data_IF_700455647856
#
_entry.id   IF_700455647856
#
_cell.length_a   1.000
_cell.length_b   1.000
_cell.length_c   1.000
_cell.angle_alpha   90.00
_cell.angle_beta   90.00
_cell.angle_gamma   90.00
#
_symmetry.space_group_name_H-M   'P 1'
#
loop_
_entity.id
_entity.type
_entity.pdbx_description
1 polymer ?
#
# COMPACT_ATOMS: atom_id res chain seq x y z
N UNK A 1 17.60 -30.71 33.19
CA UNK A 1 16.84 -30.48 31.46
C UNK A 1 16.55 -29.00 32.00
N UNK A 2 16.67 -27.69 31.85
CA UNK A 2 16.22 -27.01 32.09
C UNK A 2 15.39 -26.39 30.50
N UNK A 3 14.18 -26.12 30.54
CA UNK A 3 13.77 -25.75 29.56
C UNK A 3 13.93 -24.14 28.42
N UNK A 4 14.75 -24.06 27.89
CA UNK A 4 14.87 -23.06 27.18
C UNK A 4 14.17 -22.52 25.98
N UNK A 5 12.65 -22.36 26.73
CA UNK A 5 11.47 -21.85 26.32
C UNK A 5 12.50 -20.15 25.76
N UNK A 6 12.60 -20.21 24.62
CA UNK A 6 13.08 -19.52 23.82
C UNK A 6 12.09 -18.12 23.53
N UNK A 7 12.43 -17.08 24.60
CA UNK A 7 10.89 -16.14 25.03
C UNK A 7 11.68 -15.18 23.33
N UNK A 8 10.49 -15.23 22.63
CA UNK A 8 10.57 -14.59 21.16
C UNK A 8 10.68 -12.80 21.65
N UNK A 9 11.15 -12.41 21.32
CA UNK A 9 10.59 -10.59 21.58
C UNK A 9 8.80 -10.68 21.86
N UNK A 10 8.60 -9.73 22.58
CA UNK A 10 7.14 -10.12 22.16
C UNK A 10 6.56 -9.51 21.19
N UNK A 11 7.09 -8.50 21.07
CA UNK A 11 6.09 -7.87 20.00
C UNK A 11 6.10 -8.63 18.63
N UNK A 12 7.52 -8.99 18.19
CA UNK A 12 7.76 -10.42 17.21
C UNK A 12 6.90 -11.63 17.25
N UNK A 13 6.94 -12.55 18.74
CA UNK A 13 5.67 -12.99 18.80
C UNK A 13 4.26 -13.02 18.60
N UNK A 14 3.90 -11.88 18.88
CA UNK A 14 2.81 -10.91 19.18
C UNK A 14 1.49 -10.93 17.78
N UNK A 15 2.81 -10.79 16.35
CA UNK A 15 2.12 -10.38 15.32
C UNK A 15 2.27 -11.74 14.26
N UNK A 16 3.98 -12.72 14.69
CA UNK A 16 3.32 -14.06 14.23
C UNK A 16 2.29 -14.96 13.98
N UNK A 17 2.06 -15.06 15.79
CA UNK A 17 0.66 -15.42 16.32
C UNK A 17 -0.26 -14.85 15.76
N UNK A 18 -0.56 -13.68 15.41
CA UNK A 18 -2.08 -12.86 14.45
C UNK A 18 -1.67 -13.06 13.36
N UNK A 19 -0.50 -13.38 12.65
CA UNK A 19 -0.43 -14.01 11.15
C UNK A 19 -1.25 -15.65 10.75
N UNK A 20 -0.03 -16.20 11.90
CA UNK A 20 -1.12 -17.40 12.15
C UNK A 20 -2.49 -17.87 12.42
N UNK A 21 -2.96 -17.07 13.69
CA UNK A 21 -4.59 -16.49 13.33
C UNK A 21 -5.50 -16.72 12.46
N UNK A 22 -4.77 -15.72 11.74
CA UNK A 22 -5.70 -14.91 10.10
C UNK A 22 -5.12 -15.84 9.17
N UNK A 23 -3.92 -16.95 9.20
CA UNK A 23 -3.95 -18.26 8.15
C UNK A 23 -3.00 -17.34 7.22
N UNK A 24 -2.11 -16.60 7.50
CA UNK A 24 -1.52 -15.69 6.39
C UNK A 24 -0.25 -16.32 6.58
N UNK A 25 0.35 -17.30 6.98
CA UNK A 25 2.01 -18.06 6.95
C UNK A 25 2.32 -17.85 5.01
N UNK A 26 1.50 -18.60 4.35
CA UNK A 26 1.90 -19.02 3.02
C UNK A 26 1.89 -17.75 2.53
N UNK A 27 1.26 -16.54 2.40
CA UNK A 27 1.18 -15.21 2.28
C UNK A 27 2.48 -14.31 2.61
N UNK A 28 3.27 -15.06 3.72
CA UNK A 28 4.45 -14.39 4.05
C UNK A 28 5.62 -14.83 3.39
N UNK A 29 5.64 -16.24 3.33
CA UNK A 29 6.77 -17.35 2.17
C UNK A 29 6.51 -16.57 0.78
N UNK A 30 5.40 -16.16 0.33
CA UNK A 30 4.86 -15.15 -1.00
C UNK A 30 6.04 -14.07 -1.17
N UNK A 31 5.54 -13.31 0.13
CA UNK A 31 6.55 -12.52 0.40
C UNK A 31 8.12 -12.42 0.50
N UNK A 32 8.32 -13.28 0.76
CA UNK A 32 9.76 -13.61 1.48
C UNK A 32 10.59 -14.48 -0.23
N UNK A 33 10.03 -14.87 -0.98
CA UNK A 33 10.37 -15.35 -1.87
C UNK A 33 10.08 -14.76 -3.62
N UNK A 34 8.90 -14.29 -3.58
CA UNK A 34 8.53 -13.41 -5.11
C UNK A 34 8.29 -11.75 -4.75
N UNK A 35 8.87 -11.52 -3.48
CA UNK A 35 8.28 -9.65 -2.89
C UNK A 35 7.12 -9.43 -3.13
N UNK A 36 5.77 -10.14 -3.35
CA UNK A 36 4.72 -9.73 -2.71
C UNK A 36 3.92 -10.74 -3.02
N UNK A 37 2.23 -10.62 -2.48
CA UNK A 37 1.61 -11.70 -2.61
C UNK A 37 0.16 -11.31 -2.30
N UNK A 38 -0.62 -12.18 -2.91
CA UNK A 38 -2.26 -11.70 -2.81
C UNK A 38 -3.30 -12.37 -2.06
N UNK A 39 -3.40 -11.96 -1.31
CA UNK A 39 -5.08 -11.95 -0.12
C UNK A 39 -5.87 -11.70 -0.61
N UNK A 40 -6.89 -13.55 -0.66
CA UNK A 40 -8.18 -13.10 -0.88
C UNK A 40 -9.65 -12.23 -0.36
N UNK A 41 -10.64 -12.07 -0.86
CA UNK A 41 -11.80 -11.47 -0.25
C UNK A 41 -12.17 -11.41 0.81
N UNK A 42 -12.28 -12.66 0.95
CA UNK A 42 -12.77 -13.43 2.23
C UNK A 42 -11.94 -13.32 3.37
N UNK A 43 -10.84 -12.77 3.54
CA UNK A 43 -9.67 -12.60 4.85
C UNK A 43 -9.77 -10.98 5.06
N UNK A 44 -10.23 -9.90 3.97
CA UNK A 44 -10.09 -8.50 4.00
C UNK A 44 -11.07 -8.14 4.50
N UNK A 45 -12.39 -8.11 3.60
CA UNK A 45 -13.66 -7.16 4.54
C UNK A 45 -14.62 -8.02 3.61
N UNK A 46 -15.98 -7.86 3.90
CA UNK A 46 -16.95 -7.91 3.05
C UNK A 46 -17.54 -6.85 2.24
N UNK A 47 -18.24 -7.72 1.24
CA UNK A 47 -18.79 -7.78 0.04
C UNK A 47 -19.15 -5.89 0.32
N UNK A 48 -20.40 -5.16 1.36
CA UNK A 48 -20.53 -4.59 1.46
C UNK A 48 -19.93 -3.48 1.73
N UNK A 49 -18.44 -3.70 2.31
CA UNK A 49 -17.66 -3.15 2.56
C UNK A 49 -16.89 -1.98 1.45
N UNK A 50 -16.90 -3.07 0.25
CA UNK A 50 -15.89 -3.05 -0.60
C UNK A 50 -17.05 -2.28 -1.56
N UNK A 51 -18.31 -2.21 -1.78
CA UNK A 51 -18.98 -1.56 -2.26
C UNK A 51 -19.38 -0.13 -1.84
N UNK A 52 -18.98 -0.02 -0.61
CA UNK A 52 -19.01 1.61 -0.07
C UNK A 52 -17.62 1.98 -0.28
N UNK A 53 -16.47 1.80 -0.57
CA UNK A 53 -15.07 1.89 -1.01
C UNK A 53 -15.58 2.48 -2.16
N UNK A 54 -15.87 1.61 -3.49
CA UNK A 54 -15.87 1.84 -4.65
C UNK A 54 -16.94 3.13 -4.93
N UNK A 55 -17.83 3.46 -4.09
CA UNK A 55 -19.19 4.52 -4.67
C UNK A 55 -18.01 5.71 -3.75
N UNK A 56 -17.45 5.40 -2.79
CA UNK A 56 -16.61 6.80 -1.98
C UNK A 56 -15.34 7.55 -3.13
N UNK A 57 -14.69 5.86 -3.59
CA UNK A 57 -13.72 6.69 -4.81
C UNK A 57 -14.48 7.55 -5.79
N UNK A 58 -15.83 6.56 -6.40
CA UNK A 58 -16.49 7.19 -7.54
C UNK A 58 -16.90 8.53 -7.09
N UNK A 59 -17.55 8.61 -6.46
CA UNK A 59 -18.13 10.11 -5.60
C UNK A 59 -16.98 10.99 -5.28
N UNK A 60 -15.68 11.15 -4.77
CA UNK A 60 -14.89 11.83 -4.63
C UNK A 60 -14.23 12.27 -6.14
N UNK A 61 -13.85 11.09 -7.08
CA UNK A 61 -13.67 11.66 -8.73
C UNK A 61 -14.33 12.27 -9.38
N UNK A 62 -15.81 12.32 -9.22
CA UNK A 62 -16.83 12.78 -9.58
C UNK A 62 -16.79 14.23 -9.11
N UNK A 63 -16.26 14.42 -7.93
CA UNK A 63 -16.68 15.57 -6.96
C UNK A 63 -15.56 16.49 -7.05
N UNK A 64 -14.26 16.30 -7.74
CA UNK A 64 -12.75 16.80 -7.85
C UNK A 64 -12.74 17.11 -9.36
N UNK A 65 -13.51 15.90 -10.48
CA UNK A 65 -13.03 16.64 -11.46
C UNK A 65 -14.60 17.42 -12.41
N UNK A 66 -15.50 17.33 -11.80
CA UNK A 66 -16.86 17.51 -12.33
C UNK A 66 -17.77 16.79 -13.41
N UNK A 67 -17.22 15.44 -13.39
CA UNK A 67 -17.46 14.72 -14.24
C UNK A 67 -17.69 13.36 -13.96
N UNK A 68 -18.38 12.89 -14.23
CA UNK A 68 -19.14 11.71 -13.90
C UNK A 68 -18.74 10.42 -14.09
N UNK A 69 -18.16 9.43 -13.55
CA UNK A 69 -17.04 8.39 -13.90
C UNK A 69 -18.53 7.06 -13.58
N UNK A 70 -18.07 6.42 -14.68
CA UNK A 70 -19.22 5.00 -14.39
C UNK A 70 -18.18 3.85 -14.81
N UNK A 71 -18.26 2.82 -14.01
CA UNK A 71 -17.34 1.12 -13.95
C UNK A 71 -17.44 0.91 -15.38
N UNK A 72 -18.62 0.85 -15.96
CA UNK A 72 -18.58 0.35 -17.26
C UNK A 72 -17.84 1.08 -18.55
N UNK A 73 -17.77 2.39 -18.19
CA UNK A 73 -17.46 3.35 -19.45
C UNK A 73 -15.67 3.91 -19.44
N UNK A 74 -15.19 3.83 -20.25
CA UNK A 74 -13.84 4.61 -19.84
C UNK A 74 -13.97 6.05 -19.77
N UNK A 75 -12.79 6.08 -19.09
CA UNK A 75 -12.93 7.60 -18.68
C UNK A 75 -12.13 9.02 -20.12
N UNK A 76 -11.90 9.73 -19.83
CA UNK A 76 -11.55 11.12 -21.13
C UNK A 76 -10.37 11.39 -20.88
N UNK A 77 -9.47 11.00 -22.01
CA UNK A 77 -8.38 11.25 -22.33
C UNK A 77 -7.88 12.64 -22.05
N UNK A 78 -7.07 13.13 -20.99
CA UNK A 78 -6.50 14.74 -20.97
C UNK A 78 -7.49 15.70 -20.63
N UNK A 79 -8.75 15.19 -19.63
CA UNK A 79 -9.67 16.62 -19.44
C UNK A 79 -9.56 16.50 -18.51
N UNK A 80 -8.64 15.96 -17.28
CA UNK A 80 -8.86 16.27 -16.19
C UNK A 80 -7.80 16.77 -15.03
N UNK A 81 -8.06 18.06 -14.68
CA UNK A 81 -6.40 18.96 -13.71
C UNK A 81 -5.92 18.01 -13.03
N UNK A 82 -5.76 17.06 -12.77
CA UNK A 82 -4.44 15.92 -12.05
C UNK A 82 -4.41 15.68 -12.96
N UNK A 83 -2.58 15.52 -12.91
CA UNK A 83 -1.64 14.78 -13.62
C UNK A 83 -1.99 13.58 -13.72
N UNK A 84 -2.11 13.06 -14.92
CA UNK A 84 -2.51 11.43 -15.54
C UNK A 84 -0.60 11.02 -15.53
N UNK A 85 -0.65 10.26 -15.01
CA UNK A 85 0.95 9.41 -15.45
C UNK A 85 0.52 8.77 -17.00
N UNK A 86 -0.34 8.83 -17.37
CA UNK A 86 -0.41 8.12 -18.53
C UNK A 86 -2.01 9.11 -19.12
N UNK A 87 -2.18 8.67 -20.63
CA UNK A 87 -3.72 9.06 -21.36
C UNK A 87 -4.80 8.34 -20.75
N UNK A 88 -4.41 6.93 -20.42
CA UNK A 88 -5.34 5.99 -19.95
C UNK A 88 -5.84 6.06 -18.12
N UNK A 89 -5.29 6.95 -17.36
CA UNK A 89 -5.11 7.11 -16.07
C UNK A 89 -5.54 8.15 -15.35
N UNK A 90 -5.92 7.90 -14.36
CA UNK A 90 -6.33 9.38 -13.47
C UNK A 90 -5.87 8.90 -12.33
N UNK A 91 -5.56 9.47 -10.88
CA UNK A 91 -4.75 9.60 -9.76
C UNK A 91 -5.24 10.80 -8.51
N UNK A 92 -6.08 9.89 -8.09
CA UNK A 92 -6.86 10.46 -6.74
C UNK A 92 -5.92 11.21 -5.47
N UNK A 93 -5.66 11.35 -5.00
CA UNK A 93 -4.58 11.86 -3.40
C UNK A 93 -5.50 12.26 -3.05
N UNK A 94 -4.90 12.12 -0.99
CA UNK A 94 -5.10 11.83 -0.27
C UNK A 94 -6.43 11.75 0.31
N UNK A 95 -6.98 10.80 -0.44
CA UNK A 95 -8.36 9.83 0.27
C UNK A 95 -8.36 9.48 1.60
N UNK A 96 -7.50 9.44 2.51
CA UNK A 96 -7.75 9.42 3.60
C UNK A 96 -8.41 10.70 4.23
N UNK A 97 -8.29 11.66 3.87
CA UNK A 97 -8.78 13.26 4.13
C UNK A 97 -10.25 13.30 3.49
N UNK A 98 -10.87 12.57 2.90
CA UNK A 98 -12.10 12.33 2.04
C UNK A 98 -13.04 11.84 2.42
N UNK A 99 -12.80 10.82 3.04
CA UNK A 99 -14.28 10.21 3.37
C UNK A 99 -13.82 9.31 4.82
N UNK A 100 -14.68 8.97 5.65
CA UNK A 100 -14.48 8.02 7.03
C UNK A 100 -13.83 6.30 6.70
N UNK A 101 -14.38 6.29 5.17
CA UNK A 101 -14.24 4.90 5.06
C UNK A 101 -12.81 4.88 5.21
N UNK A 102 -11.64 5.87 4.85
CA UNK A 102 -10.40 5.37 4.61
C UNK A 102 -10.01 5.29 5.89
N UNK A 103 -10.04 6.01 6.64
CA UNK A 103 -9.82 5.25 8.09
C UNK A 103 -9.93 4.25 8.81
N UNK A 104 -11.23 3.88 8.42
CA UNK A 104 -11.75 2.48 8.47
C UNK A 104 -10.51 1.16 7.61
N UNK A 105 -10.13 1.56 6.52
CA UNK A 105 -9.25 1.04 5.58
C UNK A 105 -8.28 0.95 5.82
N UNK A 106 -7.03 1.97 6.64
CA UNK A 106 -5.83 2.02 7.54
C UNK A 106 -6.07 1.20 8.59
N UNK A 107 -7.04 1.16 8.62
CA UNK A 107 -7.25 0.28 10.60
C UNK A 107 -7.71 -1.10 9.98
N UNK A 108 -7.63 -1.58 8.73
CA UNK A 108 -7.99 -3.01 8.43
C UNK A 108 -7.20 -4.34 9.17
N UNK A 109 -7.38 -4.91 10.12
CA UNK A 109 -6.25 -6.29 10.72
C UNK A 109 -5.10 -6.49 10.01
N UNK A 110 -5.93 -7.32 8.70
CA UNK A 110 -5.07 -7.90 7.73
C UNK A 110 -4.04 -7.28 6.77
N UNK A 111 -4.43 -5.86 6.72
CA UNK A 111 -3.79 -4.83 6.28
C UNK A 111 -1.94 -4.74 7.25
N UNK A 112 -2.87 -4.67 7.89
CA UNK A 112 -1.71 -3.86 9.53
C UNK A 112 -1.38 -5.43 10.19
N UNK A 113 -1.30 -6.31 10.30
CA UNK A 113 -0.77 -7.76 10.20
C UNK A 113 0.39 -7.75 9.20
N UNK A 114 -0.08 -7.19 7.78
CA UNK A 114 1.20 -7.84 6.77
C UNK A 114 1.83 -6.57 7.03
N UNK A 115 1.65 -5.41 6.93
CA UNK A 115 2.87 -4.42 7.44
C UNK A 115 3.71 -4.18 8.08
N UNK A 116 2.95 -4.69 9.74
CA UNK A 116 3.58 -5.00 10.85
C UNK A 116 4.58 -6.23 10.32
N UNK A 117 4.67 -7.19 9.50
CA UNK A 117 5.30 -8.04 9.16
C UNK A 117 6.44 -7.28 8.53
N UNK A 118 6.18 -6.86 7.29
CA UNK A 118 7.29 -6.11 6.70
C UNK A 118 7.81 -5.11 6.73
N UNK A 119 7.29 -4.04 7.75
CA UNK A 119 8.36 -2.83 8.36
C UNK A 119 8.51 -3.01 10.04
N UNK A 120 8.16 -3.94 10.37
CA UNK A 120 8.70 -4.13 11.84
C UNK A 120 8.27 -3.74 12.73
N UNK A 121 6.93 -3.23 12.50
CA UNK A 121 6.33 -2.12 13.39
C UNK A 121 6.25 -0.60 13.19
N UNK A 122 7.07 -0.42 12.72
CA UNK A 122 7.74 0.94 12.26
C UNK A 122 7.45 1.88 11.38
N UNK A 123 6.02 1.33 10.34
CA UNK A 123 5.22 1.52 9.32
C UNK A 123 4.48 3.16 9.38
N UNK A 124 4.66 4.06 8.86
CA UNK A 124 3.39 5.24 8.84
C UNK A 124 2.80 4.85 7.17
N UNK A 125 2.09 5.80 6.98
CA UNK A 125 1.05 5.87 5.90
C UNK A 125 1.69 7.17 5.19
N UNK A 126 2.40 6.52 4.00
CA UNK A 126 2.76 7.85 3.43
C UNK A 126 1.94 8.42 2.50
N UNK A 127 1.29 7.70 1.50
CA UNK A 127 0.21 8.24 1.30
C UNK A 127 -0.85 7.27 0.94
N UNK A 128 -2.05 8.00 0.43
CA UNK A 128 -3.19 6.93 0.26
C UNK A 128 -4.06 7.46 -0.90
N UNK A 129 -3.56 6.59 -1.96
CA UNK A 129 -4.40 7.19 -3.64
C UNK A 129 -5.28 5.85 -4.21
N UNK A 130 -5.86 6.39 -4.91
CA UNK A 130 -6.63 5.33 -6.02
C UNK A 130 -6.35 5.77 -7.67
N UNK A 131 -5.94 4.81 -8.72
CA UNK A 131 -5.60 4.63 -9.69
C UNK A 131 -7.08 4.37 -10.37
N UNK A 132 -7.54 4.74 -11.03
CA UNK A 132 -8.35 5.47 -11.80
C UNK A 132 -8.17 4.80 -13.33
N UNK A 133 -8.75 3.70 -14.31
CA UNK A 133 -7.67 2.91 -14.94
C UNK A 133 -8.56 2.99 -16.08
N UNK A 134 -8.75 3.08 -17.37
CA UNK A 134 -9.45 2.53 -18.35
C UNK A 134 -8.72 2.16 -19.28
N UNK A 135 -9.41 1.91 -20.52
CA UNK A 135 -9.04 1.36 -21.81
C UNK A 135 -7.95 1.90 -22.35
N UNK A 136 -6.47 1.58 -22.64
CA UNK A 136 -5.05 2.14 -23.01
C UNK A 136 -3.82 1.20 -23.41
N UNK A 137 -2.99 1.89 -23.54
CA UNK A 137 -1.76 1.45 -23.50
C UNK A 137 -0.89 1.47 -22.34
N UNK A 138 -1.70 2.50 -21.10
CA UNK A 138 -0.62 2.65 -19.99
C UNK A 138 0.67 3.19 -20.31
N UNK A 139 1.49 2.27 -19.62
CA UNK A 139 2.88 2.87 -20.02
C UNK A 139 3.98 1.76 -20.92
N UNK A 140 3.21 1.50 -21.91
CA UNK A 140 3.40 0.60 -23.17
C UNK A 140 4.27 -0.43 -22.81
N UNK A 141 4.98 -0.50 -23.70
CA UNK A 141 6.27 -2.11 -23.92
C UNK A 141 6.78 -1.68 -22.39
N UNK A 142 7.27 -0.86 -22.16
CA UNK A 142 7.94 -0.79 -20.71
C UNK A 142 7.15 -1.04 -19.72
N UNK A 143 5.91 -1.36 -19.92
CA UNK A 143 5.37 -1.52 -18.65
C UNK A 143 5.65 -1.00 -17.22
N UNK A 144 6.09 0.57 -17.59
CA UNK A 144 6.62 1.62 -16.31
C UNK A 144 7.48 0.89 -15.04
N UNK A 145 8.33 -0.28 -15.28
CA UNK A 145 8.63 -0.92 -14.31
C UNK A 145 9.64 -0.47 -13.76
N UNK A 146 9.35 -0.28 -12.21
CA UNK A 146 10.21 0.75 -11.61
C UNK A 146 10.26 0.15 -9.81
N UNK A 147 11.07 0.15 -9.24
CA UNK A 147 11.39 -0.16 -7.82
C UNK A 147 10.81 1.32 -7.08
N UNK A 148 9.89 1.04 -5.51
CA UNK A 148 9.72 2.32 -4.77
C UNK A 148 10.87 2.97 -4.31
N UNK A 149 11.63 1.85 -3.76
CA UNK A 149 13.11 1.68 -2.99
C UNK A 149 13.79 2.52 -3.66
N UNK A 150 14.70 3.39 -3.59
CA UNK A 150 15.71 4.27 -4.05
C UNK A 150 16.79 3.37 -3.47
N UNK A 151 17.79 2.25 -3.32
CA UNK A 151 19.21 2.50 -2.64
C UNK A 151 19.75 3.61 -2.65
N UNK A 152 19.72 3.86 -0.40
CA UNK A 152 20.47 4.82 -0.26
C UNK A 152 22.36 4.88 -0.57
N UNK A 153 22.33 3.66 -0.72
CA UNK A 153 24.11 2.71 -0.53
C UNK A 153 24.50 2.63 -2.60
N UNK A 154 25.10 2.86 -2.23
CA UNK A 154 26.16 2.95 -4.33
C UNK A 154 25.95 1.59 -4.64
N UNK A 155 25.54 1.12 -5.67
CA UNK A 155 25.71 -0.69 -6.40
C UNK A 155 26.91 -0.96 -5.60
N UNK A 156 26.70 -2.38 -5.12
CA UNK A 156 27.64 -3.59 -4.93
C UNK A 156 28.22 -3.23 -3.31
N UNK A 157 27.54 -2.03 -2.36
CA UNK A 157 27.33 -1.91 -1.29
C UNK A 157 26.11 -3.32 -0.41
N UNK A 158 26.58 -3.56 0.79
CA UNK A 158 25.24 -4.34 0.97
C UNK A 158 24.54 -3.63 1.43
N UNK A 159 23.00 -4.44 1.53
CA UNK A 159 21.87 -3.44 1.11
C UNK A 159 21.59 -4.00 2.82
N UNK A 160 20.57 -3.02 2.81
CA UNK A 160 19.52 -3.03 4.37
C UNK A 160 18.90 -4.40 4.44
N UNK A 161 18.48 -4.88 5.57
CA UNK A 161 17.95 -6.36 5.33
C UNK A 161 16.66 -5.98 5.36
N UNK A 162 16.44 -5.11 5.46
CA UNK A 162 14.55 -3.69 5.37
C UNK A 162 14.26 -3.30 4.50
N UNK A 163 13.27 -2.89 4.05
CA UNK A 163 12.80 -2.27 3.14
C UNK A 163 12.14 -1.05 3.74
N UNK A 164 12.55 0.54 3.08
CA UNK A 164 12.15 1.23 4.58
C UNK A 164 10.66 1.98 3.92
N UNK A 165 10.54 1.12 2.53
CA UNK A 165 9.02 1.80 1.94
C UNK A 165 7.80 -0.06 1.85
N UNK A 166 6.90 0.23 1.72
CA UNK A 166 5.81 -1.24 1.34
C UNK A 166 4.78 -0.66 0.73
N UNK A 167 3.86 -1.31 -0.25
CA UNK A 167 2.98 -0.76 -0.57
C UNK A 167 1.63 -2.01 -0.98
N UNK A 168 0.61 -1.47 -0.66
CA UNK A 168 -0.88 -2.37 -0.62
C UNK A 168 -1.33 -1.53 -1.99
N UNK A 169 -1.81 -2.60 -2.04
CA UNK A 169 -3.69 -2.49 -3.37
C UNK A 169 -4.69 -3.04 -2.71
N UNK A 170 -5.85 -2.31 -2.62
CA UNK A 170 -7.17 -3.02 -2.29
C UNK A 170 -7.42 -2.65 -3.45
N UNK A 171 -7.85 -4.42 -4.28
CA UNK A 171 -8.80 -4.74 -5.69
C UNK A 171 -10.09 -3.90 -5.59
N UNK A 172 -10.30 -2.66 -5.81
CA UNK A 172 -12.13 -2.20 -6.28
C UNK A 172 -12.87 -3.08 -7.48
N UNK A 173 -11.89 -3.43 -8.10
CA UNK A 173 -12.15 -4.59 -9.43
C UNK A 173 -11.49 -5.37 -9.47
N UNK A 174 -11.98 -6.19 -10.59
CA UNK A 174 -11.01 -7.57 -10.89
C UNK A 174 -9.44 -7.42 -11.45
N UNK A 175 -8.42 -7.45 -11.00
CA UNK A 175 -7.54 -7.35 -12.00
C UNK A 175 -6.67 -8.76 -12.55
N UNK A 176 -6.96 -8.49 -14.13
CA UNK A 176 -6.40 -9.84 -14.94
C UNK A 176 -5.69 -9.02 -15.91
N UNK A 177 -4.83 -9.35 -16.59
CA UNK A 177 -4.19 -9.12 -17.94
C UNK A 177 -5.02 -8.71 -18.72
N UNK A 178 -5.85 -8.67 -18.92
CA UNK A 178 -6.70 -8.01 -19.59
C UNK A 178 -7.13 -6.93 -19.26
N UNK A 179 -7.84 -6.63 -18.02
CA UNK A 179 -7.98 -5.51 -16.98
C UNK A 179 -6.84 -4.52 -16.48
N UNK A 180 -5.88 -5.23 -16.84
CA UNK A 180 -4.51 -4.32 -16.77
C UNK A 180 -4.54 -3.94 -15.63
N UNK A 181 -3.64 -5.59 -14.88
CA UNK A 181 -3.19 -5.54 -13.80
C UNK A 181 -1.63 -5.20 -13.97
N UNK A 182 -1.58 -5.32 -12.10
CA UNK A 182 0.04 -5.03 -12.00
C UNK A 182 0.93 -5.72 -12.45
N UNK A 183 2.25 -5.39 -13.31
CA UNK A 183 3.41 -5.62 -13.53
C UNK A 183 4.29 -6.48 -12.13
N UNK A 184 4.58 -7.32 -12.18
CA UNK A 184 5.97 -7.23 -10.92
C UNK A 184 6.65 -8.45 -12.02
N UNK A 185 7.69 -8.18 -11.46
CA UNK A 185 9.05 -9.12 -11.94
C UNK A 185 9.37 -10.15 -10.46
N UNK A 186 8.98 -11.56 -10.33
CA UNK A 186 8.80 -12.07 -9.05
C UNK A 186 10.72 -11.57 -8.47
N UNK A 187 10.71 -12.37 -6.96
CA UNK A 187 12.05 -12.06 -6.89
C UNK A 187 13.37 -10.81 -7.11
N UNK A 188 12.72 -10.10 -7.69
CA UNK A 188 13.42 -8.76 -8.03
C UNK A 188 13.59 -7.59 -6.67
N UNK A 189 12.87 -7.79 -5.86
CA UNK A 189 13.78 -7.74 -4.82
C UNK A 189 14.91 -7.26 -3.99
N UNK A 190 15.25 -8.94 -4.39
CA UNK A 190 16.29 -8.99 -4.06
C UNK A 190 17.85 -8.60 -4.22
N UNK A 191 17.33 -7.36 -6.07
CA UNK A 191 18.48 -7.09 -6.14
C UNK A 191 18.43 -5.29 -5.49
N UNK A 192 17.77 -5.05 -5.08
CA UNK A 192 18.17 -4.00 -4.33
C UNK A 192 18.65 -2.32 -4.83
N UNK A 193 18.27 -2.35 -6.28
CA UNK A 193 17.93 -1.65 -7.69
C UNK A 193 17.22 -1.51 -8.10
N UNK A 194 17.51 -0.22 -8.94
CA UNK A 194 16.05 0.12 -10.01
C UNK A 194 16.37 -1.01 -11.38
N UNK A 195 15.53 -1.40 -12.16
CA UNK A 195 15.49 -2.06 -13.63
C UNK A 195 16.11 -0.62 -14.40
N UNK A 196 16.98 -1.51 -15.13
CA UNK A 196 17.49 -0.14 -16.44
C UNK A 196 16.41 -0.40 -17.61
N UNK A 197 16.43 0.54 -17.87
CA UNK A 197 15.24 0.88 -19.37
C UNK A 197 15.31 -0.60 -20.46
N UNK A 198 13.75 -1.01 -20.04
CA UNK A 198 13.10 -2.38 -20.91
C UNK A 198 13.81 -3.65 -19.70
N UNK A 199 14.93 -3.07 -19.04
CA UNK A 199 15.01 -4.72 -17.93
C UNK A 199 13.40 -5.58 -17.29
N UNK A 200 13.26 -6.70 -17.04
CA UNK A 200 12.68 -7.49 -16.59
C UNK A 200 11.52 -7.40 -17.58
N UNK A 201 11.00 -7.01 -18.45
CA UNK A 201 10.01 -6.75 -18.95
C UNK A 201 9.24 -8.02 -19.47
N UNK A 202 10.15 -8.85 -20.23
CA UNK A 202 10.11 -10.65 -20.25
C UNK A 202 10.00 -11.06 -19.25
N UNK A 203 9.87 -10.92 -17.90
CA UNK A 203 9.76 -11.81 -16.71
C UNK A 203 8.59 -11.06 -15.88
N UNK A 204 8.11 -9.91 -16.56
CA UNK A 204 6.86 -9.87 -15.39
C UNK A 204 5.36 -10.16 -15.92
N UNK A 205 5.16 -10.75 -14.60
CA UNK A 205 3.83 -11.21 -14.52
C UNK A 205 2.58 -10.44 -14.40
N UNK A 206 1.43 -10.68 -15.10
CA UNK A 206 0.30 -10.18 -14.01
C UNK A 206 0.27 -10.46 -12.94
N UNK A 207 -0.09 -9.96 -11.82
CA UNK A 207 -0.78 -10.31 -10.43
C UNK A 207 -2.21 -10.13 -10.80
N UNK A 208 -2.72 -11.36 -10.86
CA UNK A 208 -4.02 -11.86 -11.02
C UNK A 208 -4.90 -11.67 -9.59
N UNK A 209 -6.22 -11.01 -9.42
CA UNK A 209 -6.70 -10.68 -8.34
C UNK A 209 -7.84 -10.28 -8.41
N UNK A 210 -8.96 -10.81 -7.57
CA UNK A 210 -10.57 -11.19 -7.62
C UNK A 210 -10.48 -9.22 -6.76
N UNK A 211 -11.68 -8.86 -7.25
CA UNK A 211 -12.25 -7.56 -6.66
C UNK A 211 -12.18 -7.66 -5.21
N UNK A 212 -11.42 -6.76 -4.07
CA UNK A 212 -11.69 -7.40 -3.05
C UNK A 212 -10.51 -8.17 -2.48
N UNK A 213 -10.03 -8.66 -2.85
CA UNK A 213 -8.66 -8.58 -2.81
C UNK A 213 -7.55 -7.60 -2.45
N UNK A 214 -6.35 -8.24 -1.50
CA UNK A 214 -5.65 -7.01 -1.01
C UNK A 214 -3.85 -7.72 -1.80
N UNK A 215 -3.41 -7.00 -2.65
CA UNK A 215 -2.10 -7.04 -3.29
C UNK A 215 -1.14 -6.46 -2.24
N UNK A 216 -0.06 -7.08 -1.36
CA UNK A 216 0.89 -6.54 -0.83
C UNK A 216 2.27 -6.72 -1.53
N UNK A 217 3.05 -5.65 -1.19
CA UNK A 217 4.56 -6.14 -1.84
C UNK A 217 5.59 -4.83 -1.20
N UNK A 218 6.93 -5.61 -0.93
CA UNK A 218 7.87 -4.78 -0.51
C UNK A 218 8.23 -3.65 -1.35
N UNK A 219 8.58 -2.03 -1.15
CA UNK A 219 9.14 -1.34 -1.79
C UNK A 219 10.18 -1.53 -2.93
N UNK A 220 11.15 -2.98 -2.48
CA UNK A 220 12.14 -3.39 -3.64
C UNK A 220 12.12 -3.99 -4.39
N UNK A 221 10.72 -4.69 -5.22
CA UNK A 221 10.29 -5.07 -5.87
C UNK A 221 9.92 -4.15 -7.01
N UNK A 222 10.39 -4.93 -8.00
CA UNK A 222 10.11 -4.06 -9.75
C UNK A 222 8.55 -4.29 -10.01
N UNK A 223 7.65 -3.33 -10.07
CA UNK A 223 6.84 -3.43 -10.64
C UNK A 223 6.05 -2.13 -11.69
N UNK A 224 5.22 -2.69 -11.90
CA UNK A 224 4.48 -1.78 -13.07
C UNK A 224 3.07 -1.79 -13.26
N UNK A 225 2.52 -1.76 -14.69
CA UNK A 225 0.99 -2.02 -14.73
C UNK A 225 0.90 -2.47 -16.28
N UNK A 226 0.38 -3.54 -16.59
CA UNK A 226 -0.02 -3.89 -18.01
C UNK A 226 -1.26 -2.89 -18.50
N UNK A 227 -0.61 -2.72 -19.94
CA UNK A 227 -2.21 -2.18 -20.78
C UNK A 227 -3.88 -2.63 -20.58
N UNK A 228 -4.37 -1.57 -20.25
CA UNK A 228 -5.54 -2.37 -19.91
C UNK A 228 -6.67 -2.46 -21.57
N UNK A 229 -6.94 -3.90 -22.18
CA UNK A 229 -7.19 -3.88 -23.31
C UNK A 229 -8.78 -3.75 -22.92
N UNK A 230 -9.63 -4.03 -21.89
CA UNK A 230 -11.16 -4.00 -21.69
C UNK A 230 -11.30 -2.80 -21.50
N UNK A 231 -13.11 -2.47 -21.86
CA UNK A 231 -13.96 -1.33 -21.68
C UNK A 231 -14.17 -1.34 -20.27
N UNK A 232 -13.97 0.09 -19.93
CA UNK A 232 -14.39 0.58 -17.85
C UNK A 232 -13.18 0.77 -17.40
N UNK A 233 -13.67 0.90 -15.96
CA UNK A 233 -12.85 1.85 -15.15
C UNK A 233 -12.09 0.08 -14.21
N UNK A 234 -11.09 0.12 -14.51
CA UNK A 234 -10.11 -0.42 -12.89
C UNK A 234 -10.01 0.84 -11.67
N UNK A 235 -10.10 0.04 -10.85
CA UNK A 235 -10.75 1.07 -9.44
C UNK A 235 -9.05 0.47 -8.38
N UNK A 236 -8.60 1.03 -8.01
CA UNK A 236 -8.08 0.51 -6.47
C UNK A 236 -8.16 1.84 -5.36
N UNK A 237 -7.73 0.92 -3.78
CA UNK A 237 -7.02 1.87 -3.29
C UNK A 237 -5.53 1.69 -2.84
N UNK A 238 -4.43 2.46 -3.12
CA UNK A 238 -3.27 1.68 -2.58
C UNK A 238 -2.85 2.51 -1.42
N UNK A 239 -2.50 1.97 -0.42
CA UNK A 239 -2.20 2.47 0.67
C UNK A 239 -0.64 2.31 0.82
N UNK A 240 0.31 3.38 0.60
CA UNK A 240 1.91 3.51 0.25
C UNK A 240 2.30 3.63 1.74
N UNK A 241 3.25 3.07 2.83
CA UNK A 241 3.76 2.90 3.86
C UNK A 241 5.12 3.42 3.81
N UNK A 242 5.56 3.97 4.58
CA UNK A 242 7.07 4.12 5.04
C UNK A 242 7.38 4.11 6.47
N UNK A 243 8.62 3.95 6.68
CA UNK A 243 9.22 4.06 8.05
C UNK A 243 9.00 5.48 8.35
N UNK A 244 9.19 5.44 9.55
CA UNK A 244 8.55 6.96 10.57
C UNK A 244 9.91 7.48 10.57
N UNK A 245 10.97 7.25 10.01
CA UNK A 245 11.92 7.97 9.93
C UNK A 245 11.87 8.74 8.42
N UNK A 246 11.24 8.45 7.41
CA UNK A 246 10.87 8.91 6.31
C UNK A 246 9.67 10.30 6.11
N UNK A 247 9.81 11.07 5.67
CA UNK A 247 9.09 12.05 5.72
C UNK A 247 7.88 11.17 4.47
N UNK A 248 6.87 11.54 4.70
CA UNK A 248 5.66 10.99 4.08
C UNK A 248 5.65 12.08 2.86
N UNK A 249 4.52 11.62 1.99
CA UNK A 249 4.09 11.95 0.59
C UNK A 249 3.23 13.01 0.60
N UNK A 250 2.11 12.33 1.53
CA UNK A 250 1.22 13.10 2.23
C UNK A 250 1.17 13.39 3.01
N UNK A 251 1.21 14.91 3.55
CA UNK A 251 1.08 15.74 4.64
C UNK A 251 0.21 15.57 6.13
N UNK A 252 0.10 13.76 6.16
CA UNK A 252 -1.16 13.66 7.11
C UNK A 252 -0.88 13.96 8.92
N UNK A 253 0.11 14.17 9.25
CA UNK A 253 0.23 14.47 10.52
C UNK A 253 -0.45 16.36 10.79
N UNK A 254 0.02 16.97 9.50
CA UNK A 254 -0.70 18.10 9.80
C UNK A 254 -2.11 18.93 9.43
N UNK A 255 -2.79 17.55 8.72
CA UNK A 255 -3.88 17.49 7.89
C UNK A 255 -4.88 16.89 9.09
N UNK A 256 -4.39 15.48 9.71
CA UNK A 256 -5.22 14.90 10.66
C UNK A 256 -6.03 15.61 11.84
N UNK A 257 -7.61 15.76 11.25
CA UNK A 257 -8.10 16.66 12.57
C UNK A 257 -7.86 16.13 13.68
N UNK A 258 -8.26 16.93 14.92
CA UNK A 258 -8.76 16.44 16.34
C UNK A 258 -9.80 15.39 16.33
N UNK A 259 -11.40 15.11 15.65
CA UNK A 259 -12.08 14.78 15.55
C UNK A 259 -11.68 13.49 14.99
N UNK A 260 -10.79 12.88 13.75
CA UNK A 260 -10.05 12.05 13.38
C UNK A 260 -9.65 11.05 14.19
N UNK A 261 -8.41 12.25 15.12
CA UNK A 261 -7.85 11.41 16.29
C UNK A 261 -8.90 10.63 17.49
N UNK A 262 -9.61 11.37 17.94
CA UNK A 262 -11.03 11.12 18.70
C UNK A 262 -11.68 9.95 18.12
N UNK A 263 -12.15 10.10 17.17
CA UNK A 263 -12.79 8.73 17.20
C UNK A 263 -12.57 7.38 16.43
N UNK A 264 -11.13 7.47 16.14
CA UNK A 264 -10.25 6.37 15.78
C UNK A 264 -8.99 6.07 17.34
N UNK A 265 -8.74 4.85 16.92
CA UNK A 265 -8.10 3.93 18.27
C UNK A 265 -6.44 4.97 18.13
N UNK A 266 -5.90 4.30 19.50
CA UNK A 266 -4.32 5.27 19.43
C UNK A 266 -3.52 4.46 18.22
N UNK A 267 -3.89 3.80 17.66
CA UNK A 267 -3.13 3.18 15.99
C UNK A 267 -3.31 3.74 15.31
N UNK A 268 -4.31 4.12 15.12
CA UNK A 268 -4.79 5.48 14.19
C UNK A 268 -3.84 7.05 13.89
N UNK A 269 -3.61 7.39 15.32
CA UNK A 269 -2.50 8.47 15.45
C UNK A 269 -1.17 7.90 14.68
N UNK A 270 -0.44 6.94 15.26
CA UNK A 270 0.78 5.96 15.07
C UNK A 270 0.82 6.36 13.69
N UNK A 271 -0.15 5.90 13.19
CA UNK A 271 -0.24 5.22 11.36
C UNK A 271 -0.16 6.68 10.65
N UNK A 272 -0.99 7.60 11.27
CA UNK A 272 -0.56 9.04 10.66
C UNK A 272 0.49 10.03 11.10
N UNK A 273 1.24 9.41 11.93
CA UNK A 273 2.47 10.28 11.88
C UNK A 273 2.15 11.24 12.69
N UNK A 274 0.81 11.39 13.95
CA UNK A 274 0.31 12.68 14.53
C UNK A 274 0.33 11.67 16.10
N UNK A 275 0.78 10.76 16.48
CA UNK A 275 1.27 10.16 17.79
C UNK A 275 2.76 10.88 18.32
N UNK A 276 2.67 11.18 19.50
CA UNK A 276 3.92 11.99 20.42
C UNK A 276 4.15 10.64 21.72
N UNK A 277 5.27 10.08 21.19
CA UNK A 277 5.97 9.14 22.05
C UNK A 277 5.99 9.23 23.54
N UNK A 278 7.11 10.65 23.32
CA UNK A 278 7.86 10.85 24.31
C UNK A 278 7.41 12.02 25.27
N UNK A 279 6.46 13.13 24.24
CA UNK A 279 5.78 13.93 24.78
C UNK A 279 6.77 15.14 25.06
N UNK A 280 8.23 15.27 23.85
CA UNK A 280 8.50 16.28 24.14
C UNK A 280 8.00 17.77 23.81
N UNK A 281 8.50 18.56 25.07
CA UNK A 281 8.42 19.85 25.61
C UNK A 281 9.58 21.07 25.81
N UNK A 282 9.69 22.07 26.03
CA UNK A 282 10.79 22.94 26.44
C UNK A 282 11.85 22.31 27.50
N UNK A 283 10.84 21.48 27.94
CA UNK A 283 11.81 20.49 29.62
C UNK A 283 12.39 19.27 28.89
N UNK A 284 12.12 18.79 27.64
CA UNK A 284 12.95 17.62 27.28
C UNK A 284 11.78 16.46 27.14
N UNK A 285 12.14 15.27 26.80
CA UNK A 285 11.39 14.14 26.78
C UNK A 285 10.40 13.47 28.37
N UNK A 286 9.00 13.25 28.42
CA UNK A 286 8.49 13.14 29.34
C UNK A 286 9.39 11.32 29.25
N UNK A 287 10.17 10.89 30.34
CA UNK A 287 10.50 9.63 30.21
C UNK A 287 9.52 8.53 31.29
N UNK A 288 8.51 9.31 31.95
CA UNK A 288 7.31 8.42 32.19
C UNK A 288 6.82 7.32 31.18
N UNK A 289 6.27 8.29 30.41
CA UNK A 289 5.44 7.59 29.26
C UNK A 289 6.14 6.21 28.86
N UNK A 290 5.68 5.14 28.82
CA UNK A 290 6.32 3.51 28.73
C UNK A 290 6.46 3.59 27.07
N UNK A 291 7.76 3.49 27.44
CA UNK A 291 8.47 3.21 25.51
C UNK A 291 8.18 1.85 25.08
N UNK A 292 7.10 2.29 24.36
CA UNK A 292 6.27 1.12 23.67
C UNK A 292 7.32 0.05 23.06
N UNK A 293 8.13 0.11 22.25
CA UNK A 293 9.16 0.19 21.35
C UNK A 293 10.21 -0.36 21.39
N UNK A 294 10.71 -0.64 22.81
CA UNK A 294 12.04 -0.86 23.16
C UNK A 294 12.14 -2.14 23.81
#
# INVERSE_FOLDING_TARGET
>A
MVSTKSKTPPYLGENLSEIKKMGLQGNINDLEIDGFTVIPPKKIASTQFLNKMRKAVLRICNERTGKKFDLNKNGEKGKYKAQPQTDSQFLLYYLLMADPIFEKWLLNPTLNAMMDYLMKGTQQLSSMTSFIKWQGDGYGETLGLHSDTRPSTPEGLIPNSWFDVSNSTYCLTDYTEENGAMAMVPGSHRLYRQPKPGEGVDKAIPVQAKAGSLIIFNGGIWHGAFPKKTKGLRLNVTSYFCHRKLKTQEAYQWRVTKEMLDRNPPKFAKLVGADDEYGWDAKGPDYSRPMKYL
#
